data_IF_905912468065
#
_entry.id   IF_905912468065
#
_cell.length_a   1.000
_cell.length_b   1.000
_cell.length_c   1.000
_cell.angle_alpha   90.00
_cell.angle_beta   90.00
_cell.angle_gamma   90.00
#
_symmetry.space_group_name_H-M   'P 1'
#
loop_
_entity.id
_entity.type
_entity.pdbx_description
1 polymer ?
#
# COMPACT_ATOMS: atom_id res chain seq x y z
N UNK A 1 -9.16 0.71 53.72
CA UNK A 1 -8.41 -0.03 52.82
C UNK A 1 -8.81 -1.12 51.47
N UNK A 2 -9.42 -0.14 50.49
CA UNK A 2 -10.22 -0.11 49.51
C UNK A 2 -9.84 0.36 48.48
N UNK A 3 -8.69 1.26 48.66
CA UNK A 3 -8.56 2.62 47.01
C UNK A 3 -7.38 1.84 46.89
N UNK A 4 -6.30 0.87 47.27
CA UNK A 4 -4.96 0.59 46.66
C UNK A 4 -5.44 -0.41 45.51
N UNK A 5 -5.78 -1.53 45.62
CA UNK A 5 -6.21 -2.29 44.57
C UNK A 5 -6.60 -2.00 43.12
N UNK A 6 -7.31 -0.86 42.66
CA UNK A 6 -7.92 -0.15 41.74
C UNK A 6 -6.83 0.46 41.38
N UNK A 7 -5.42 1.27 41.73
CA UNK A 7 -4.64 1.75 41.29
C UNK A 7 -3.77 0.72 40.48
N UNK A 8 -3.30 -0.36 41.21
CA UNK A 8 -2.61 -1.28 40.54
C UNK A 8 -3.02 -2.05 39.26
N UNK A 9 -4.41 -2.55 39.52
CA UNK A 9 -4.73 -2.72 38.04
C UNK A 9 -5.20 -1.77 36.69
N UNK A 10 -5.09 -0.36 37.01
CA UNK A 10 -4.89 0.09 36.05
C UNK A 10 -3.60 0.69 35.54
N UNK A 11 -2.25 0.07 36.07
CA UNK A 11 -1.53 0.59 35.48
C UNK A 11 -0.63 -0.91 34.97
N UNK A 12 -1.15 -1.72 35.33
CA UNK A 12 -1.21 -3.35 34.45
C UNK A 12 -1.53 -3.44 32.98
N UNK A 13 -2.77 -2.89 33.11
CA UNK A 13 -3.56 -2.82 31.91
C UNK A 13 -2.75 -1.47 30.63
N UNK A 14 -2.37 -0.69 31.98
CA UNK A 14 -1.84 0.33 30.97
C UNK A 14 -0.31 -0.39 30.03
N UNK A 15 0.35 -1.15 31.07
CA UNK A 15 1.82 -1.46 30.77
C UNK A 15 2.12 -2.74 29.31
N UNK A 16 0.73 -3.61 29.17
CA UNK A 16 1.03 -4.11 28.63
C UNK A 16 0.47 -3.96 27.12
N UNK A 17 -0.71 -2.60 26.70
CA UNK A 17 -0.19 -2.15 25.71
C UNK A 17 0.71 -1.16 24.74
N UNK A 18 1.31 -1.13 25.86
CA UNK A 18 2.69 0.54 25.22
C UNK A 18 3.55 -0.78 24.98
N UNK A 19 4.03 -2.35 25.52
CA UNK A 19 4.86 -3.22 24.77
C UNK A 19 4.49 -3.58 23.78
N UNK A 20 3.24 -3.82 22.85
CA UNK A 20 3.03 -3.97 21.44
C UNK A 20 3.44 -3.12 20.27
N UNK A 21 3.52 -1.93 21.14
CA UNK A 21 4.09 -0.76 20.00
C UNK A 21 5.38 -0.86 19.46
N UNK A 22 5.84 -1.37 20.71
CA UNK A 22 7.42 -1.45 20.23
C UNK A 22 7.90 -1.91 19.12
N UNK A 23 7.47 -2.93 18.74
CA UNK A 23 7.97 -3.97 17.89
C UNK A 23 7.42 -3.23 16.30
N UNK A 24 6.87 -2.88 16.20
CA UNK A 24 5.95 -2.07 14.15
C UNK A 24 6.82 -0.73 14.53
N UNK A 25 6.81 -0.19 13.20
CA UNK A 25 7.31 1.05 12.35
C UNK A 25 6.10 0.94 11.19
N UNK A 26 5.45 2.32 10.52
CA UNK A 26 5.12 2.75 9.88
C UNK A 26 6.25 2.24 8.49
N UNK A 27 5.64 1.32 7.62
CA UNK A 27 6.18 1.38 6.07
C UNK A 27 6.41 2.57 5.71
N UNK A 28 7.53 2.81 5.16
CA UNK A 28 7.87 4.03 4.49
C UNK A 28 8.13 3.72 2.97
N UNK A 29 8.16 4.41 2.11
CA UNK A 29 8.67 4.40 1.19
C UNK A 29 10.72 4.34 0.83
N UNK A 30 11.12 3.57 0.06
CA UNK A 30 12.35 3.67 -0.50
C UNK A 30 13.31 5.23 -0.94
N UNK A 31 14.04 5.22 -0.28
CA UNK A 31 14.92 6.32 -0.93
C UNK A 31 14.76 6.68 -2.31
N UNK A 32 14.30 7.88 -2.94
CA UNK A 32 14.54 8.28 -4.54
C UNK A 32 12.99 7.91 -4.76
N UNK A 33 12.10 7.24 -4.20
CA UNK A 33 10.72 6.81 -4.90
C UNK A 33 9.75 8.06 -4.78
N UNK A 34 10.03 8.81 -3.82
CA UNK A 34 8.94 10.17 -3.41
C UNK A 34 9.06 11.00 -4.23
N UNK A 35 10.21 11.12 -4.61
CA UNK A 35 10.62 12.16 -5.60
C UNK A 35 10.30 11.68 -6.95
N UNK A 36 10.47 10.56 -7.25
CA UNK A 36 10.09 10.18 -8.97
C UNK A 36 8.68 9.50 -9.11
N UNK A 37 7.89 9.72 -7.66
CA UNK A 37 6.10 9.63 -7.63
C UNK A 37 5.62 11.16 -8.30
N UNK A 38 7.04 12.50 -7.44
CA UNK A 38 6.13 13.66 -7.55
C UNK A 38 6.60 13.87 -9.22
N UNK A 39 7.79 14.00 -9.64
CA UNK A 39 8.11 13.77 -10.97
C UNK A 39 7.24 13.60 -11.90
N UNK A 40 6.69 12.42 -11.86
CA UNK A 40 5.64 11.13 -12.67
C UNK A 40 4.72 12.10 -12.68
N UNK A 41 4.01 12.37 -11.18
CA UNK A 41 2.78 13.06 -11.34
C UNK A 41 2.20 14.43 -11.54
N UNK A 42 3.50 15.24 -11.80
CA UNK A 42 3.73 16.80 -11.96
C UNK A 42 3.31 16.86 -13.38
N UNK A 43 4.17 15.36 -14.14
CA UNK A 43 3.76 15.47 -15.70
C UNK A 43 2.50 15.27 -16.15
N UNK A 44 1.12 16.10 -16.82
CA UNK A 44 0.30 15.46 -17.09
C UNK A 44 0.52 14.73 -18.32
N UNK A 45 1.39 14.96 -19.23
CA UNK A 45 1.29 14.40 -20.57
C UNK A 45 2.07 12.88 -20.19
N UNK A 46 2.00 12.26 -18.65
CA UNK A 46 2.18 11.13 -18.18
C UNK A 46 0.79 10.22 -18.34
N UNK A 47 -0.46 11.02 -18.17
CA UNK A 47 -1.20 10.28 -17.87
C UNK A 47 -2.76 10.53 -19.26
N UNK A 48 -3.22 9.21 -19.26
CA UNK A 48 -4.58 9.49 -20.14
C UNK A 48 -5.72 9.16 -18.97
N UNK A 49 -6.47 10.12 -19.19
CA UNK A 49 -7.57 10.11 -17.87
C UNK A 49 -8.80 9.21 -18.40
N UNK A 50 -9.28 8.98 -18.16
CA UNK A 50 -10.70 7.73 -17.88
C UNK A 50 -11.35 7.77 -16.93
N UNK A 51 -12.34 7.11 -17.36
CA UNK A 51 -13.54 7.08 -15.91
C UNK A 51 -13.28 5.91 -15.00
N UNK A 52 -13.51 6.09 -13.84
CA UNK A 52 -13.59 5.33 -12.82
C UNK A 52 -14.77 4.56 -12.33
N UNK A 53 -14.30 3.14 -13.07
CA UNK A 53 -15.36 2.24 -12.86
C UNK A 53 -16.02 1.62 -11.22
N UNK A 54 -14.95 1.88 -10.30
CA UNK A 54 -15.33 1.16 -9.12
C UNK A 54 -16.22 2.12 -8.19
N UNK A 55 -15.72 3.90 -8.19
CA UNK A 55 -16.65 4.94 -7.74
C UNK A 55 -17.44 5.88 -8.42
N UNK A 56 -16.86 5.72 -9.69
CA UNK A 56 -17.58 6.75 -10.44
C UNK A 56 -16.37 8.12 -9.99
N UNK A 57 -16.61 9.23 -11.18
CA UNK A 57 -15.34 10.17 -11.42
C UNK A 57 -14.74 9.73 -11.96
N UNK A 58 -12.99 10.61 -12.12
CA UNK A 58 -12.15 10.67 -13.37
C UNK A 58 -10.78 9.81 -12.20
N UNK A 59 -10.52 8.85 -13.21
CA UNK A 59 -8.92 8.39 -12.68
C UNK A 59 -8.34 8.85 -14.03
N UNK A 60 -6.65 8.90 -13.45
CA UNK A 60 -5.62 9.08 -14.41
C UNK A 60 -4.29 7.64 -14.56
N UNK A 61 -4.59 6.79 -15.31
CA UNK A 61 -4.06 6.11 -15.69
C UNK A 61 -2.33 6.72 -16.21
N UNK A 62 -1.31 5.78 -16.15
CA UNK A 62 -0.24 6.27 -16.86
C UNK A 62 -0.20 5.45 -18.67
N UNK A 63 0.12 6.17 -18.83
CA UNK A 63 0.32 6.27 -20.99
C UNK A 63 1.32 5.28 -20.92
N UNK A 64 2.11 4.98 -20.21
CA UNK A 64 3.46 3.96 -20.68
C UNK A 64 3.77 3.50 -19.52
N UNK A 65 3.41 2.10 -19.37
CA UNK A 65 3.85 1.16 -18.97
C UNK A 65 5.02 0.87 -18.38
N UNK A 66 5.31 0.93 -20.00
CA UNK A 66 7.06 0.55 -19.74
C UNK A 66 8.07 1.33 -19.54
N UNK A 67 7.88 2.95 -19.34
CA UNK A 67 8.84 3.94 -18.26
C UNK A 67 8.62 3.65 -17.10
N UNK A 68 7.70 3.23 -16.78
CA UNK A 68 7.42 2.89 -15.08
C UNK A 68 8.42 1.47 -14.79
N UNK A 69 8.65 0.69 -15.72
CA UNK A 69 9.51 -0.32 -15.28
C UNK A 69 11.11 0.28 -15.48
N UNK A 70 11.34 0.78 -16.04
CA UNK A 70 12.91 1.72 -16.20
C UNK A 70 12.85 2.45 -14.95
N UNK A 71 11.86 3.53 -14.39
CA UNK A 71 12.21 4.09 -13.41
C UNK A 71 12.03 3.38 -12.00
N UNK A 72 11.71 2.42 -11.82
CA UNK A 72 11.68 1.74 -10.89
C UNK A 72 12.25 0.49 -10.95
N UNK A 73 12.92 0.36 -11.99
CA UNK A 73 13.91 -0.81 -12.18
C UNK A 73 15.02 -0.25 -11.52
N UNK A 74 15.46 0.50 -10.49
CA UNK A 74 16.72 1.41 -9.92
C UNK A 74 16.18 0.93 -8.30
N UNK A 75 15.19 0.87 -7.74
CA UNK A 75 14.33 0.26 -6.56
C UNK A 75 14.41 -1.13 -6.53
N UNK A 76 14.85 -2.19 -7.34
CA UNK A 76 14.67 -3.60 -7.37
C UNK A 76 16.11 -4.28 -7.79
N UNK A 77 16.79 -4.16 -6.53
CA UNK A 77 18.41 -4.72 -6.82
C UNK A 77 17.90 -5.84 -5.83
N UNK A 78 18.31 -7.24 -6.12
CA UNK A 78 18.71 -8.29 -5.08
C UNK A 78 20.45 -8.64 -4.97
N UNK A 79 20.56 -9.68 -3.81
CA UNK A 79 21.82 -10.11 -3.50
C UNK A 79 20.83 -11.57 -3.09
N UNK A 80 21.55 -12.31 -4.20
CA UNK A 80 21.06 -13.37 -5.31
C UNK A 80 20.74 -15.06 -4.23
N UNK A 81 20.22 -15.12 -2.68
CA UNK A 81 19.56 -16.23 -2.70
C UNK A 81 19.09 -16.17 -1.00
N UNK A 82 17.73 -15.95 -1.87
CA UNK A 82 16.65 -16.66 -1.05
C UNK A 82 15.41 -16.27 -2.35
N UNK A 83 14.11 -16.80 -1.82
CA UNK A 83 13.05 -17.10 -2.65
C UNK A 83 12.23 -15.77 -3.08
N UNK A 84 12.78 -14.94 -2.30
CA UNK A 84 12.15 -13.40 -2.20
C UNK A 84 12.31 -12.35 -3.06
N UNK A 85 12.61 -12.99 -4.56
CA UNK A 85 13.50 -11.80 -5.40
C UNK A 85 13.39 -12.16 -6.65
N UNK A 86 12.54 -11.12 -7.47
CA UNK A 86 12.80 -10.78 -8.67
C UNK A 86 12.50 -9.22 -9.30
N UNK A 87 13.69 -8.91 -9.33
CA UNK A 87 12.91 -7.52 -9.16
C UNK A 87 12.60 -7.07 -10.85
N UNK A 88 11.71 -5.96 -11.17
CA UNK A 88 11.56 -5.21 -12.63
C UNK A 88 13.25 -5.12 -13.20
N UNK A 89 13.10 -5.44 -13.99
CA UNK A 89 14.25 -4.49 -15.12
C UNK A 89 14.07 -4.28 -15.87
N UNK A 90 13.08 -4.44 -16.89
CA UNK A 90 12.64 -4.34 -18.04
C UNK A 90 11.20 -4.78 -18.50
N UNK A 91 10.76 -3.83 -19.62
CA UNK A 91 9.32 -4.41 -19.71
C UNK A 91 9.01 -5.78 -20.25
N UNK A 92 10.57 -6.65 -20.49
CA UNK A 92 10.48 -8.59 -20.59
C UNK A 92 10.50 -8.78 -19.27
N UNK A 93 10.94 -7.82 -18.33
CA UNK A 93 10.72 -8.30 -16.88
C UNK A 93 9.60 -8.07 -16.05
N UNK A 94 8.78 -6.89 -16.28
CA UNK A 94 7.49 -6.74 -16.36
C UNK A 94 6.88 -8.27 -16.57
N UNK A 95 6.98 -8.51 -17.78
CA UNK A 95 5.76 -9.48 -18.72
C UNK A 95 6.50 -10.83 -17.68
N UNK A 96 7.70 -11.11 -17.73
CA UNK A 96 8.32 -12.42 -16.84
C UNK A 96 8.23 -12.09 -15.59
N UNK A 97 8.20 -10.92 -14.83
CA UNK A 97 7.53 -10.82 -13.74
C UNK A 97 6.16 -11.13 -13.54
N UNK A 98 4.93 -11.09 -14.47
CA UNK A 98 4.00 -11.64 -15.16
C UNK A 98 4.18 -13.34 -15.32
N UNK A 99 5.23 -13.87 -15.22
CA UNK A 99 5.51 -15.17 -15.58
C UNK A 99 5.94 -15.80 -13.88
N UNK A 100 6.55 -15.18 -13.26
CA UNK A 100 7.31 -16.02 -12.01
C UNK A 100 7.17 -15.26 -10.49
N UNK A 101 6.15 -14.07 -10.68
CA UNK A 101 5.34 -13.87 -9.29
C UNK A 101 4.04 -14.80 -9.78
N UNK A 102 3.81 -15.14 -8.35
CA UNK A 102 2.29 -15.63 -8.84
C UNK A 102 1.44 -14.28 -9.98
N UNK A 103 1.11 -15.00 -11.66
CA UNK A 103 0.70 -14.78 -12.01
C UNK A 103 0.02 -13.40 -12.22
N UNK A 104 0.17 -12.20 -11.33
CA UNK A 104 -0.64 -10.83 -10.78
C UNK A 104 -0.40 -9.94 -10.85
N UNK A 105 -0.10 -8.95 -11.36
CA UNK A 105 -0.13 -7.21 -11.44
C UNK A 105 -0.83 -6.55 -10.47
N UNK A 106 -0.37 -6.48 -9.01
CA UNK A 106 -1.63 -6.93 -8.44
C UNK A 106 -0.95 -5.61 -7.42
N UNK A 107 -1.84 -4.34 -6.32
CA UNK A 107 -1.58 -3.51 -6.11
C UNK A 107 -0.37 -4.13 -5.07
N UNK A 108 -0.17 -5.31 -3.76
CA UNK A 108 0.96 -5.79 -2.90
C UNK A 108 2.15 -5.56 -3.76
N UNK A 109 2.30 -6.05 -4.73
CA UNK A 109 3.84 -5.96 -5.62
C UNK A 109 4.30 -4.79 -5.67
N UNK A 110 3.60 -3.73 -6.40
CA UNK A 110 3.58 -2.45 -6.70
C UNK A 110 4.06 -1.62 -5.15
N UNK A 111 3.46 -1.79 -4.11
CA UNK A 111 3.58 -1.19 -2.96
C UNK A 111 5.31 -1.92 -2.80
N UNK A 112 5.41 -3.30 -2.12
CA UNK A 112 6.86 -3.77 -2.06
C UNK A 112 7.81 -3.03 -2.81
N UNK A 113 7.86 -3.04 -3.84
CA UNK A 113 8.42 -2.64 -4.96
C UNK A 113 9.21 -1.43 -4.33
N UNK A 114 8.47 -0.69 -4.42
CA UNK A 114 8.30 0.99 -3.86
C UNK A 114 8.71 1.17 -2.16
N UNK A 115 8.77 0.10 -1.72
CA UNK A 115 8.86 0.56 0.06
C UNK A 115 9.81 -0.34 0.71
N UNK A 116 10.14 -0.27 2.16
CA UNK A 116 10.66 -1.10 3.09
C UNK A 116 9.61 -2.45 3.33
N UNK A 117 8.36 -2.59 2.90
CA UNK A 117 7.78 -2.95 3.48
C UNK A 117 7.80 -4.51 2.68
N UNK A 118 8.05 -5.58 3.72
CA UNK A 118 8.50 -7.06 3.60
C UNK A 118 6.60 -7.72 2.89
N UNK A 119 7.32 -9.04 3.47
CA UNK A 119 5.80 -10.28 2.67
C UNK A 119 4.77 -9.49 3.63
N UNK A 120 3.77 -9.71 3.24
CA UNK A 120 2.01 -9.36 3.80
C UNK A 120 1.43 -10.16 4.82
N UNK A 121 2.58 -11.12 5.09
CA UNK A 121 2.62 -11.89 6.49
C UNK A 121 2.79 -11.15 7.40
N UNK A 122 3.48 -9.85 7.75
CA UNK A 122 4.16 -9.33 8.56
C UNK A 122 3.31 -8.33 8.75
N UNK A 123 2.08 -7.93 7.58
CA UNK A 123 2.01 -6.55 7.78
C UNK A 123 0.49 -6.49 8.67
N UNK A 124 0.85 -5.52 9.45
CA UNK A 124 -0.58 -5.19 10.54
C UNK A 124 -1.31 -3.33 10.29
N UNK A 125 -2.24 -3.70 10.29
CA UNK A 125 -2.88 -1.98 10.39
C UNK A 125 -2.09 -0.99 11.69
N UNK A 126 -2.21 -0.10 12.21
CA UNK A 126 -1.43 0.67 12.97
C UNK A 126 -2.12 1.25 14.04
N UNK A 127 -3.60 0.52 13.88
CA UNK A 127 -4.61 -0.01 15.35
C UNK A 127 -5.73 1.44 15.04
N UNK A 128 -5.39 2.67 14.09
CA UNK A 128 -6.52 3.41 14.03
C UNK A 128 -6.86 3.28 12.20
N UNK A 129 -8.19 3.26 12.20
CA UNK A 129 -8.84 3.74 10.82
C UNK A 129 -8.43 5.39 10.11
N UNK A 130 -8.62 4.97 8.87
CA UNK A 130 -8.08 6.76 8.53
C UNK A 130 -9.01 7.77 8.35
N UNK A 131 -9.13 8.38 8.93
CA UNK A 131 -10.13 9.73 8.68
C UNK A 131 -9.28 11.07 7.99
N UNK A 132 -9.92 12.20 7.82
CA UNK A 132 -9.91 13.62 7.56
C UNK A 132 -8.82 14.52 8.31
N UNK A 133 -8.72 13.84 9.55
CA UNK A 133 -7.84 14.80 9.90
C UNK A 133 -6.22 14.16 10.34
N UNK A 134 -5.72 13.04 9.64
CA UNK A 134 -4.69 12.42 9.39
C UNK A 134 -4.24 12.91 8.23
N UNK A 135 -2.59 13.23 8.48
CA UNK A 135 -1.57 13.29 7.59
C UNK A 135 -1.17 12.22 6.61
N UNK A 136 -1.99 11.97 5.63
CA UNK A 136 -1.68 10.61 4.71
C UNK A 136 -0.35 11.30 3.43
N UNK A 137 0.19 12.16 3.10
CA UNK A 137 1.37 12.29 1.83
C UNK A 137 2.05 11.50 1.96
N UNK A 138 2.50 10.32 0.95
CA UNK A 138 3.02 9.82 0.88
C UNK A 138 3.19 8.78 2.09
N UNK A 139 1.99 8.15 2.96
CA UNK A 139 1.98 7.37 3.66
C UNK A 139 1.48 5.96 2.82
N UNK A 140 1.37 4.83 3.49
CA UNK A 140 1.29 3.41 2.49
C UNK A 140 0.24 3.50 3.56
N UNK A 141 -1.23 2.96 2.58
CA UNK A 141 -2.68 2.54 3.31
C UNK A 141 -3.11 1.00 3.16
N UNK A 142 -3.24 0.28 3.32
CA UNK A 142 -4.19 -0.97 3.41
C UNK A 142 -5.53 -1.19 4.00
N UNK A 143 -5.80 -1.95 3.11
CA UNK A 143 -7.45 -2.39 3.44
C UNK A 143 -6.65 -3.63 4.15
N UNK A 144 -7.41 -3.97 5.67
CA UNK A 144 -7.07 -5.16 6.55
C UNK A 144 -7.96 -5.92 7.17
N UNK A 145 -7.98 -7.23 7.95
CA UNK A 145 -9.11 -7.94 8.78
C UNK A 145 -9.05 -6.99 9.82
N UNK A 146 -10.42 -7.81 10.35
CA UNK A 146 -10.68 -7.39 11.83
C UNK A 146 -9.81 -7.29 12.60
N UNK A 147 -9.21 -8.71 12.76
CA UNK A 147 -7.74 -9.14 13.29
C UNK A 147 -6.72 -8.60 13.07
N UNK A 148 -6.63 -7.43 12.25
CA UNK A 148 -5.48 -5.81 12.06
C UNK A 148 -4.38 -6.68 11.11
N UNK A 149 -4.51 -8.13 10.29
CA UNK A 149 -3.68 -8.59 9.56
C UNK A 149 -4.09 -8.09 8.13
N UNK A 150 -2.93 -8.23 7.36
CA UNK A 150 -3.27 -8.55 6.47
C UNK A 150 -3.98 -9.35 5.43
N UNK A 151 -4.79 -9.51 4.47
CA UNK A 151 -5.18 -10.85 3.22
C UNK A 151 -4.16 -11.32 3.00
N UNK A 152 -4.54 -12.51 2.86
CA UNK A 152 -3.39 -13.47 2.07
C UNK A 152 -4.31 -14.94 1.49
N UNK A 153 -3.51 -15.06 0.28
CA UNK A 153 -4.08 -16.18 -0.34
C UNK A 153 -4.67 -17.42 -0.08
N UNK A 154 -5.91 -17.53 0.12
CA UNK A 154 -6.80 -18.52 0.30
C UNK A 154 -7.58 -18.16 1.76
N UNK A 155 -7.35 -16.56 2.37
CA UNK A 155 -8.63 -16.25 3.20
C UNK A 155 -10.27 -16.21 2.83
N UNK A 156 -10.79 -16.31 3.08
CA UNK A 156 -12.36 -15.82 2.97
C UNK A 156 -13.04 -14.79 3.03
N UNK A 157 -13.50 -14.16 2.44
CA UNK A 157 -14.03 -12.56 2.35
C UNK A 157 -13.24 -12.05 0.88
N UNK A 158 -13.91 -10.57 0.90
CA UNK A 158 -13.39 -9.19 0.01
C UNK A 158 -11.80 -9.52 0.26
N UNK A 159 -11.27 -9.35 -1.10
CA UNK A 159 -9.88 -9.03 -0.87
C UNK A 159 -9.14 -7.61 -0.44
N UNK A 160 -8.18 -8.08 0.45
CA UNK A 160 -7.68 -6.87 0.66
C UNK A 160 -6.98 -5.89 -0.27
N UNK A 161 -6.41 -4.68 0.12
CA UNK A 161 -5.65 -3.50 -1.04
C UNK A 161 -4.92 -2.71 -0.39
N UNK A 162 -4.00 -2.23 -1.02
CA UNK A 162 -2.72 -1.72 -0.64
C UNK A 162 -2.24 -1.00 -1.55
N UNK A 163 -1.88 0.75 -1.07
CA UNK A 163 -1.81 1.61 -2.17
C UNK A 163 -0.67 2.72 -1.33
N UNK A 164 -0.22 3.82 -1.96
CA UNK A 164 0.65 4.72 -1.86
C UNK A 164 -0.49 6.24 -1.67
N UNK A 165 -0.58 7.10 -0.99
CA UNK A 165 -1.49 7.61 -0.51
C UNK A 165 -0.74 9.31 -0.84
N UNK A 166 -1.04 9.88 -1.91
CA UNK A 166 -0.84 11.13 -2.50
C UNK A 166 -1.00 12.51 -1.24
N UNK A 167 -2.30 11.91 -1.02
CA UNK A 167 -2.89 13.06 0.03
C UNK A 167 -4.13 12.82 0.27
N UNK A 168 -4.64 13.94 0.83
CA UNK A 168 -6.03 13.91 0.80
C UNK A 168 -6.82 15.17 1.22
N UNK A 169 -8.21 15.20 0.73
CA UNK A 169 -8.95 16.63 1.09
C UNK A 169 -10.43 16.06 1.72
N UNK A 170 -11.03 16.60 1.51
CA UNK A 170 -12.53 16.85 1.93
C UNK A 170 -13.71 15.40 1.04
N UNK A 171 -13.11 15.14 0.11
CA UNK A 171 -13.92 14.10 -1.15
C UNK A 171 -12.95 12.75 -0.05
N UNK A 172 -12.13 12.43 -0.05
CA UNK A 172 -11.47 11.32 0.05
C UNK A 172 -9.49 11.34 0.23
N UNK A 173 -8.86 10.30 -0.16
CA UNK A 173 -8.04 10.07 -0.31
C UNK A 173 -7.25 9.97 -1.53
N UNK A 174 -6.37 11.07 -2.48
CA UNK A 174 -5.94 10.27 -3.30
C UNK A 174 -5.05 8.93 -3.37
N UNK A 175 -5.06 8.31 -4.17
CA UNK A 175 -3.89 7.32 -3.93
C UNK A 175 -3.24 7.02 -5.41
N UNK A 176 -2.07 6.25 -5.85
CA UNK A 176 -1.30 5.61 -6.71
C UNK A 176 -1.09 4.12 -6.19
N UNK A 177 -1.77 3.60 -6.90
CA UNK A 177 -1.54 2.02 -6.98
C UNK A 177 -1.69 0.99 -8.55
N UNK A 178 -1.63 -0.10 -8.56
CA UNK A 178 -1.51 -0.96 -9.32
C UNK A 178 -2.81 -1.95 -9.34
N UNK A 179 -3.37 -2.03 -10.72
CA UNK A 179 -4.65 -2.53 -10.47
C UNK A 179 -5.94 -2.80 -9.77
N UNK A 180 -5.94 -1.28 -9.32
CA UNK A 180 -7.29 -0.82 -9.02
C UNK A 180 -8.52 -1.53 -9.00
N UNK A 181 -9.39 -1.17 -10.38
CA UNK A 181 -10.06 -2.06 -10.99
C UNK A 181 -10.36 -3.48 -11.36
N UNK A 182 -9.39 -4.58 -10.83
CA UNK A 182 -8.55 -6.05 -10.61
C UNK A 182 -8.84 -6.61 -12.02
N UNK A 183 -9.09 -7.89 -11.87
CA UNK A 183 -8.68 -8.91 -13.34
C UNK A 183 -10.04 -8.83 -13.59
N UNK A 184 -10.63 -8.27 -15.01
CA UNK A 184 -11.87 -8.26 -15.37
C UNK A 184 -12.21 -7.18 -16.61
N UNK A 185 -11.22 -6.37 -16.64
CA UNK A 185 -11.34 -4.99 -17.59
C UNK A 185 -9.84 -5.08 -18.44
N UNK A 186 -9.63 -4.36 -19.51
CA UNK A 186 -9.09 -3.92 -20.36
C UNK A 186 -7.81 -2.93 -19.86
N UNK A 187 -7.93 -2.75 -18.59
CA UNK A 187 -7.39 -1.69 -17.87
C UNK A 187 -6.39 -3.04 -16.69
N UNK A 188 -6.40 -4.18 -16.74
CA UNK A 188 -5.69 -5.05 -15.90
C UNK A 188 -4.08 -4.58 -15.96
N UNK A 189 -3.15 -4.32 -14.73
CA UNK A 189 -1.96 -4.19 -14.79
C UNK A 189 -1.79 -2.72 -14.93
N UNK A 190 -2.49 -1.61 -15.28
CA UNK A 190 -2.27 -0.36 -15.06
C UNK A 190 -2.10 -0.01 -13.86
N UNK A 191 -1.30 0.98 -13.76
CA UNK A 191 -0.91 1.83 -12.37
C UNK A 191 -1.75 3.02 -12.53
N UNK A 192 -2.51 3.89 -11.51
CA UNK A 192 -3.42 4.49 -11.57
C UNK A 192 -3.72 5.11 -10.87
N UNK A 193 -3.66 6.42 -10.73
CA UNK A 193 -3.66 8.02 -9.88
C UNK A 193 -5.44 8.25 -9.99
N UNK A 194 -5.91 7.61 -8.49
CA UNK A 194 -7.66 7.94 -8.79
C UNK A 194 -8.14 8.25 -7.03
N UNK A 195 -9.13 9.07 -6.68
CA UNK A 195 -9.73 8.85 -5.33
C UNK A 195 -10.34 7.94 -4.49
N UNK A 196 -9.66 7.29 -3.73
CA UNK A 196 -10.97 6.98 -2.36
C UNK A 196 -11.42 7.33 -1.89
N UNK A 197 -13.11 7.51 -2.01
CA UNK A 197 -13.78 8.19 -1.24
C UNK A 197 -13.66 8.13 0.33
N UNK A 198 -13.77 8.66 1.20
CA UNK A 198 -14.02 8.69 2.43
C UNK A 198 -14.54 7.97 3.45
N UNK A 199 -16.18 7.35 2.27
CA UNK A 199 -16.88 6.30 2.49
C UNK A 199 -16.55 4.71 2.64
N UNK A 200 -15.01 4.88 1.99
CA UNK A 200 -14.28 3.31 1.56
C UNK A 200 -13.06 4.08 2.34
N UNK A 201 -12.32 4.88 2.40
CA UNK A 201 -10.77 5.32 2.62
C UNK A 201 -10.91 5.20 4.46
N UNK A 202 -12.09 5.24 5.02
CA UNK A 202 -12.37 5.13 6.54
C UNK A 202 -12.31 3.38 7.13
N UNK A 203 -11.79 2.25 5.55
CA UNK A 203 -11.85 0.52 5.81
C UNK A 203 -10.32 0.72 6.38
N UNK A 204 -9.59 1.86 5.20
CA UNK A 204 -7.82 1.58 5.58
C UNK A 204 -7.26 1.88 6.88
N UNK A 205 -6.48 1.67 6.74
CA UNK A 205 -5.36 2.04 7.83
C UNK A 205 -3.83 2.16 6.90
N UNK A 206 -2.98 2.74 8.62
CA UNK A 206 -1.87 2.92 7.93
C UNK A 206 -1.17 1.35 8.04
N UNK A 207 -0.20 1.11 6.97
CA UNK A 207 0.27 -0.53 6.53
C UNK A 207 1.57 0.09 8.08
N UNK A 208 1.65 -1.12 9.01
CA UNK A 208 3.00 -1.26 9.64
C UNK A 208 3.37 -2.16 9.45
N UNK A 209 4.57 -2.62 9.71
CA UNK A 209 5.95 -3.33 9.66
C UNK A 209 6.81 -4.14 10.59
N UNK A 210 6.94 -4.85 11.00
CA UNK A 210 8.21 -5.53 12.01
C UNK A 210 9.40 -4.17 11.93
N UNK A 211 9.85 -3.96 13.19
CA UNK A 211 11.19 -3.12 13.10
C UNK A 211 12.44 -4.29 13.09
N UNK A 212 13.15 -3.58 11.65
CA UNK A 212 14.06 -4.41 11.62
C UNK A 212 15.62 -4.55 12.29
#
# INVERSE_FOLDING_TARGET
MKVLNSLVMIVTLGASLVAAAQDYSFAVLKSGVKQDLEQLIDNPNNFVRESDHVFGGSMLYLKHTSSIANTFKQYGVVNNHQHDSRYISSVVDLISVGKSFDSYFQCVQFVRALSNAGHTSKWKWSGAKLNSSMYLKWRIIAKFKSDGTYWQRGDSGAPGHVAIALGSNANGVYVIDQNWEGNGYSTYGKVAVHLIPWSEASKYSLLTIPKG
#
